data_IF_334662771148
#
_entry.id   IF_334662771148
#
_cell.length_a   1.000
_cell.length_b   1.000
_cell.length_c   1.000
_cell.angle_alpha   90.00
_cell.angle_beta   90.00
_cell.angle_gamma   90.00
#
_symmetry.space_group_name_H-M   'P 1'
#
loop_
_entity.id
_entity.type
_entity.pdbx_description
1 polymer ?
#
# COMPACT_ATOMS: atom_id res chain seq x y z
N UNK A 1 -2.06 -7.86 -11.96
CA UNK A 1 -1.85 -6.63 -11.65
C UNK A 1 -1.63 -6.60 -9.95
N UNK A 2 -0.89 -6.43 -9.48
CA UNK A 2 -0.47 -6.32 -8.27
C UNK A 2 -0.40 -5.26 -7.66
N UNK A 3 -1.40 -4.62 -6.92
CA UNK A 3 -1.16 -3.59 -6.36
C UNK A 3 -0.78 -3.23 -4.87
N UNK A 4 -0.07 -2.34 -5.15
CA UNK A 4 1.04 -2.00 -4.32
C UNK A 4 0.60 -0.90 -3.45
N UNK A 5 0.36 -0.50 -1.72
CA UNK A 5 -0.28 0.23 -0.87
C UNK A 5 0.98 1.07 -0.51
N UNK A 6 1.12 2.00 -0.99
CA UNK A 6 2.33 2.97 -0.62
C UNK A 6 1.22 4.43 0.53
N UNK A 7 1.32 4.37 1.14
CA UNK A 7 1.20 5.45 2.59
C UNK A 7 2.49 5.16 3.47
N UNK A 8 2.82 5.79 3.58
CA UNK A 8 3.97 6.20 4.56
C UNK A 8 3.51 5.62 6.14
N UNK A 9 3.89 4.88 6.42
CA UNK A 9 4.07 4.42 7.52
C UNK A 9 3.35 3.41 7.57
N UNK A 10 3.36 1.98 7.27
CA UNK A 10 2.96 0.55 7.09
C UNK A 10 2.87 -0.75 7.89
N UNK A 11 2.70 -1.49 8.87
CA UNK A 11 2.07 -2.21 8.79
C UNK A 11 3.45 -3.30 9.59
N UNK A 12 3.08 -3.95 10.98
CA UNK A 12 3.82 -4.75 11.72
C UNK A 12 3.44 -6.25 11.08
N UNK A 13 4.74 -7.13 10.74
CA UNK A 13 5.04 -8.59 10.98
C UNK A 13 5.99 -8.43 10.74
N UNK A 14 6.95 -8.73 12.05
CA UNK A 14 8.29 -9.41 11.72
C UNK A 14 8.26 -10.61 11.51
N UNK A 15 8.68 -11.20 10.63
CA UNK A 15 8.80 -12.47 9.60
C UNK A 15 9.34 -12.69 8.26
N UNK A 16 10.83 -11.62 8.07
CA UNK A 16 11.56 -11.48 6.74
C UNK A 16 10.47 -10.15 6.04
N UNK A 17 11.15 -9.26 6.05
CA UNK A 17 10.74 -7.97 5.52
C UNK A 17 9.99 -8.49 4.28
N UNK A 18 8.16 -8.78 3.90
CA UNK A 18 7.46 -9.36 2.85
C UNK A 18 8.06 -8.33 1.83
N UNK A 19 7.96 -6.68 2.49
CA UNK A 19 7.93 -5.39 1.58
C UNK A 19 9.48 -5.74 0.44
N UNK A 20 10.56 -6.32 1.48
CA UNK A 20 11.98 -6.59 0.76
C UNK A 20 11.88 -7.45 -0.46
N UNK A 21 11.21 -8.85 0.45
CA UNK A 21 11.32 -10.31 -0.33
C UNK A 21 10.56 -9.50 -1.76
N UNK A 22 9.71 -9.08 -1.61
CA UNK A 22 8.95 -8.53 -3.07
C UNK A 22 9.43 -7.33 -3.83
N UNK A 23 10.86 -6.97 -3.29
CA UNK A 23 11.21 -5.99 -3.63
C UNK A 23 10.52 -4.63 -3.78
N UNK A 24 9.57 -4.57 -3.15
CA UNK A 24 8.32 -2.88 -2.94
C UNK A 24 9.70 -1.93 -2.47
N UNK A 25 10.48 -2.71 -1.43
CA UNK A 25 11.94 -1.57 -1.32
C UNK A 25 12.74 -1.90 -2.11
N UNK A 26 13.54 -0.73 -2.17
CA UNK A 26 14.32 -0.69 -3.71
C UNK A 26 13.72 -0.13 -5.16
N UNK A 27 12.50 -0.80 -5.67
CA UNK A 27 12.09 -0.32 -6.27
C UNK A 27 11.05 0.67 -6.23
N UNK A 28 10.21 0.44 -5.10
CA UNK A 28 9.14 2.20 -4.85
C UNK A 28 9.42 2.71 -3.36
N UNK A 29 10.30 1.76 -2.82
CA UNK A 29 10.48 2.80 -1.10
C UNK A 29 11.89 2.18 -1.09
N UNK A 30 12.28 3.63 -0.38
CA UNK A 30 13.68 3.30 0.19
C UNK A 30 13.28 2.50 1.52
N UNK A 31 14.49 2.24 2.42
CA UNK A 31 14.53 1.20 3.50
C UNK A 31 14.29 2.53 5.00
N UNK A 32 13.14 1.68 5.70
CA UNK A 32 12.69 2.50 6.69
C UNK A 32 12.13 1.91 8.05
N UNK A 33 12.08 2.51 8.87
CA UNK A 33 11.09 1.88 9.78
C UNK A 33 9.69 2.00 10.89
N UNK A 34 8.50 1.06 10.54
CA UNK A 34 7.58 1.12 10.96
C UNK A 34 7.15 1.66 11.70
N UNK A 35 6.16 2.52 12.01
CA UNK A 35 5.88 3.52 13.09
C UNK A 35 4.12 3.41 13.78
N UNK A 36 3.56 3.19 12.83
CA UNK A 36 2.36 3.06 12.43
C UNK A 36 1.36 2.10 11.78
N UNK A 37 0.49 1.49 12.14
CA UNK A 37 -0.45 0.66 12.25
C UNK A 37 -1.78 1.36 11.12
N UNK A 38 -1.77 1.09 9.63
CA UNK A 38 -2.58 0.79 8.44
C UNK A 38 -3.64 -0.41 8.90
N UNK A 39 -4.86 -0.55 8.21
CA UNK A 39 -5.51 -1.57 7.95
C UNK A 39 -6.56 -0.68 6.67
N UNK A 40 -6.24 -2.04 5.76
CA UNK A 40 -6.86 -1.26 4.17
C UNK A 40 -7.84 -2.57 4.41
N UNK A 41 -9.06 -2.60 3.57
CA UNK A 41 -10.11 -3.16 3.62
C UNK A 41 -11.05 -3.50 2.63
N UNK A 42 -11.02 -4.39 1.28
CA UNK A 42 -11.67 -4.37 0.50
C UNK A 42 -13.00 -5.44 0.64
N UNK A 43 -14.49 -5.15 0.74
CA UNK A 43 -15.37 -6.46 0.47
C UNK A 43 -15.14 -6.91 1.95
N UNK A 44 -14.77 -6.79 3.04
CA UNK A 44 -15.05 -7.52 4.23
C UNK A 44 -13.40 -7.98 4.71
N UNK A 45 -12.85 -7.99 3.45
CA UNK A 45 -11.00 -8.81 3.28
C UNK A 45 -10.28 -7.73 3.21
N UNK A 46 -9.56 -7.82 4.14
CA UNK A 46 -8.59 -7.50 4.73
C UNK A 46 -7.18 -7.19 4.07
N UNK A 47 -6.02 -6.71 3.51
CA UNK A 47 -5.19 -6.55 2.08
C UNK A 47 -4.04 -6.71 3.55
N UNK A 48 -3.51 -7.93 3.03
CA UNK A 48 -1.99 -8.45 3.95
C UNK A 48 -0.98 -8.19 2.45
N UNK A 49 0.30 -8.07 2.73
CA UNK A 49 1.27 -8.27 1.81
C UNK A 49 1.64 -9.75 1.25
N UNK A 50 1.53 -9.56 -0.06
CA UNK A 50 1.10 -10.61 -1.24
C UNK A 50 0.13 -11.44 -1.44
N UNK A 51 -1.28 -10.78 -0.57
CA UNK A 51 -2.40 -11.63 -0.97
C UNK A 51 -2.69 -10.95 -2.46
N UNK A 52 -3.28 -12.41 -3.19
CA UNK A 52 -4.01 -12.44 -4.54
C UNK A 52 -5.70 -11.22 -4.50
N UNK A 53 -5.42 -9.87 -5.16
CA UNK A 53 -6.96 -9.11 -5.03
C UNK A 53 -7.64 -9.35 -7.09
N UNK A 54 -8.54 -9.80 -7.27
CA UNK A 54 -8.96 -10.36 -8.55
C UNK A 54 -9.22 -8.92 -8.65
N UNK A 55 -9.00 -8.12 -9.99
CA UNK A 55 -9.67 -6.86 -10.43
C UNK A 55 -11.20 -6.66 -9.93
N UNK A 56 -12.11 -7.69 -10.00
CA UNK A 56 -13.30 -7.50 -9.55
C UNK A 56 -13.90 -6.97 -8.00
N UNK A 57 -12.53 -7.70 -7.47
CA UNK A 57 -12.88 -7.07 -5.80
C UNK A 57 -12.33 -6.04 -5.27
N UNK A 58 -11.40 -4.91 -6.68
CA UNK A 58 -10.64 -3.73 -5.98
C UNK A 58 -11.23 -2.78 -7.00
N UNK A 59 -12.95 -3.34 -7.27
CA UNK A 59 -13.22 -2.15 -8.10
C UNK A 59 -14.06 -0.59 -7.72
N UNK A 60 -14.57 -0.64 -6.53
CA UNK A 60 -14.58 0.54 -5.04
C UNK A 60 -13.70 0.65 -4.48
N UNK A 61 -13.53 2.01 -3.81
CA UNK A 61 -12.12 2.50 -3.06
C UNK A 61 -12.67 1.57 -2.00
N UNK A 62 -11.35 1.09 -0.83
CA UNK A 62 -11.52 0.56 0.14
C UNK A 62 -11.82 0.87 1.26
N UNK A 63 -12.21 0.66 2.36
CA UNK A 63 -12.17 1.14 3.60
C UNK A 63 -10.64 1.20 4.33
N UNK A 64 -10.31 2.60 4.94
CA UNK A 64 -9.24 2.61 5.31
C UNK A 64 -8.91 2.96 6.58
N UNK A 65 -8.17 2.72 7.67
CA UNK A 65 -8.43 2.60 9.12
C UNK A 65 -6.38 2.62 9.43
N UNK A 66 -6.07 4.07 9.69
CA UNK A 66 -5.02 4.26 10.04
C UNK A 66 -4.88 4.73 11.49
N UNK A 67 -3.70 3.98 12.03
CA UNK A 67 -3.52 4.48 13.70
C UNK A 67 -2.74 5.73 13.83
N UNK A 68 -2.38 5.59 15.28
CA UNK A 68 -1.62 6.56 15.91
C UNK A 68 -2.57 7.43 17.15
N UNK A 69 -1.54 7.85 17.75
CA UNK A 69 -2.34 8.29 19.04
C UNK A 69 -2.40 9.99 19.09
N UNK A 70 -1.51 10.70 17.80
CA UNK A 70 -1.92 12.15 17.70
C UNK A 70 -2.29 12.49 16.68
N UNK A 71 -3.66 12.90 17.32
CA UNK A 71 -4.78 13.82 16.53
C UNK A 71 -4.57 14.97 15.55
N UNK A 72 -3.21 15.22 15.60
CA UNK A 72 -2.39 16.78 15.33
C UNK A 72 -2.06 16.25 13.80
N UNK A 73 -1.36 14.79 13.82
CA UNK A 73 -0.74 14.43 12.80
C UNK A 73 -1.61 14.12 11.31
N UNK A 74 -1.37 14.50 10.18
CA UNK A 74 -2.37 14.57 9.27
C UNK A 74 -1.20 13.77 7.97
N UNK A 75 -1.96 12.65 7.68
CA UNK A 75 -1.32 11.35 6.80
C UNK A 75 -2.04 11.47 5.44
N UNK A 76 -1.55 10.91 4.58
CA UNK A 76 -1.16 11.27 3.02
C UNK A 76 -1.03 9.58 2.29
N UNK A 77 -2.31 8.84 1.85
CA UNK A 77 -2.56 7.27 1.64
C UNK A 77 -2.33 8.04 -0.52
N UNK A 78 -0.92 6.89 -0.68
CA UNK A 78 -0.85 6.93 -2.20
C UNK A 78 -1.04 5.21 -2.10
N UNK A 79 -1.56 5.18 -3.58
CA UNK A 79 -2.07 3.69 -4.08
C UNK A 79 -1.06 4.42 -5.69
N UNK A 80 -0.24 3.18 -5.46
CA UNK A 80 0.49 3.05 -6.68
C UNK A 80 0.97 1.55 -7.74
N UNK A 81 0.92 1.25 -8.91
CA UNK A 81 0.93 0.30 -9.82
C UNK A 81 2.53 0.47 -9.94
N UNK A 82 3.55 -0.26 -9.72
CA UNK A 82 5.08 -0.34 -10.13
C UNK A 82 5.66 -0.95 -11.52
N UNK A 83 4.15 -2.01 -11.67
CA UNK A 83 4.21 -2.78 -12.63
C UNK A 83 3.68 -2.56 -13.97
N UNK A 84 3.18 -1.00 -14.45
CA UNK A 84 2.16 -0.75 -15.10
C UNK A 84 2.87 -0.77 -16.47
N UNK A 85 1.98 -1.50 -17.46
CA UNK A 85 1.30 -2.07 -17.77
C UNK A 85 1.47 -3.79 -17.63
N UNK A 86 2.61 -4.00 -17.62
CA UNK A 86 3.01 -5.15 -17.32
C UNK A 86 4.37 -5.84 -16.46
N UNK A 87 4.50 -6.14 -15.60
CA UNK A 87 5.69 -6.43 -14.84
C UNK A 87 7.17 -6.46 -15.77
N UNK A 88 7.37 -7.20 -16.89
CA UNK A 88 7.85 -7.31 -17.87
C UNK A 88 8.19 -5.91 -18.47
N UNK A 89 7.13 -5.18 -18.44
CA UNK A 89 7.44 -4.01 -19.46
C UNK A 89 6.75 -2.76 -18.75
N UNK A 90 7.58 -2.25 -17.79
CA UNK A 90 6.64 -1.49 -17.06
C UNK A 90 7.32 0.03 -17.19
N UNK A 91 6.73 0.29 -18.47
CA UNK A 91 6.94 1.53 -19.03
C UNK A 91 5.91 3.04 -18.63
N UNK A 92 4.82 2.72 -17.68
CA UNK A 92 3.83 3.14 -17.28
C UNK A 92 4.30 3.27 -15.46
N UNK A 93 5.26 2.68 -14.87
CA UNK A 93 5.71 2.87 -13.42
C UNK A 93 6.10 4.04 -13.84
N UNK A 94 5.63 4.82 -12.46
CA UNK A 94 4.57 4.58 -11.37
C UNK A 94 3.08 4.84 -11.79
N UNK A 95 2.23 4.12 -11.28
CA UNK A 95 0.45 4.10 -12.24
C UNK A 95 0.00 4.93 -10.76
N UNK A 96 -0.68 5.50 -10.51
CA UNK A 96 -1.13 6.80 -9.47
C UNK A 96 -2.43 6.11 -9.73
N UNK A 97 -2.69 4.65 -9.00
CA UNK A 97 -4.58 4.87 -8.85
C UNK A 97 -5.07 5.31 -7.74
N UNK A 98 -4.74 6.33 -6.49
CA UNK A 98 -5.19 6.32 -5.83
C UNK A 98 -4.64 7.60 -4.37
N UNK A 99 -5.04 8.75 -4.35
CA UNK A 99 -4.61 9.81 -3.52
C UNK A 99 -5.06 10.88 -2.69
N UNK A 100 -4.71 10.29 -1.88
CA UNK A 100 -5.99 10.60 -0.63
C UNK A 100 -5.20 11.84 0.61
N UNK A 101 -5.61 12.83 1.11
CA UNK A 101 -5.39 13.56 2.27
C UNK A 101 -6.29 13.05 3.73
N UNK A 102 -5.30 12.13 4.26
CA UNK A 102 -6.28 11.56 5.66
C UNK A 102 -6.03 13.16 6.43
N UNK A 103 -6.88 13.83 6.61
CA UNK A 103 -7.40 14.73 7.63
C UNK A 103 -8.14 13.73 8.81
N UNK A 104 -7.55 13.36 9.89
CA UNK A 104 -8.67 13.13 11.45
C UNK A 104 -9.42 14.75 11.63
#
# INVERSE_FOLDING_TARGET
>A
MHIVFISYIFIMQRERDTLSVARVIGDVLDPFTRSINLRVVYNNREVRNGCDLRPSMVINQPTVEIGGDDLQTFYTLVMVDPDAPTPSNPYHKEYLHWFIFFFL
#
